data_IF_986887324580
#
_entry.id   IF_986887324580
#
_cell.length_a   1.000
_cell.length_b   1.000
_cell.length_c   1.000
_cell.angle_alpha   90.00
_cell.angle_beta   90.00
_cell.angle_gamma   90.00
#
_symmetry.space_group_name_H-M   'P 1'
#
loop_
_entity.id
_entity.type
_entity.pdbx_description
1 polymer ?
#
# COMPACT_ATOMS: atom_id res chain seq x y z
N UNK A 1 54.34 8.52 63.01
CA UNK A 1 54.10 9.62 62.44
C UNK A 1 53.68 9.41 60.95
N UNK A 2 52.17 8.67 60.71
CA UNK A 2 51.53 8.36 59.76
C UNK A 2 51.18 9.22 59.08
N UNK A 3 51.34 10.17 57.78
CA UNK A 3 50.87 11.33 57.16
C UNK A 3 49.91 10.30 55.84
N UNK A 4 48.66 10.86 56.28
CA UNK A 4 47.50 10.43 55.39
C UNK A 4 47.05 11.48 54.00
N UNK A 5 47.45 11.21 52.83
CA UNK A 5 47.38 11.51 51.70
C UNK A 5 45.79 11.77 51.34
N UNK A 6 45.44 12.69 51.22
CA UNK A 6 43.67 13.07 51.03
C UNK A 6 43.97 13.29 49.30
N UNK A 7 43.72 12.21 48.25
CA UNK A 7 43.30 12.67 47.24
C UNK A 7 41.91 13.39 46.78
N UNK A 8 41.83 14.24 46.44
CA UNK A 8 40.78 15.20 45.73
C UNK A 8 40.31 14.88 44.91
N UNK A 9 39.35 14.07 43.94
CA UNK A 9 39.05 13.57 42.98
C UNK A 9 37.98 14.52 42.52
N UNK A 10 38.31 15.33 41.76
CA UNK A 10 37.57 16.10 40.99
C UNK A 10 36.30 15.82 39.77
N UNK A 11 35.14 15.10 40.17
CA UNK A 11 34.26 14.83 39.57
C UNK A 11 33.94 15.96 38.72
N UNK A 12 33.96 15.30 37.01
CA UNK A 12 33.60 16.36 35.89
C UNK A 12 32.48 16.34 35.77
N UNK A 13 31.38 16.70 35.69
CA UNK A 13 30.15 16.76 35.24
C UNK A 13 30.14 16.70 33.90
N UNK A 14 29.49 16.33 33.18
CA UNK A 14 29.32 16.13 31.86
C UNK A 14 27.92 17.20 31.87
N UNK A 15 27.59 18.11 30.98
CA UNK A 15 26.29 18.43 30.82
C UNK A 15 25.43 17.74 30.04
N UNK A 16 24.45 16.97 30.85
CA UNK A 16 23.55 16.66 30.28
C UNK A 16 22.74 17.49 29.53
N UNK A 17 22.87 17.06 28.00
CA UNK A 17 21.99 17.96 27.21
C UNK A 17 20.86 17.41 27.18
N UNK A 18 19.33 18.58 27.68
CA UNK A 18 18.30 17.89 28.12
C UNK A 18 18.00 17.71 26.15
N UNK A 19 17.52 16.64 25.82
CA UNK A 19 16.61 16.44 24.90
C UNK A 19 15.57 16.78 25.16
N UNK A 20 15.22 17.80 24.39
CA UNK A 20 13.98 18.54 24.26
C UNK A 20 13.07 17.49 23.68
N UNK A 21 12.29 17.11 24.29
CA UNK A 21 11.33 16.15 24.19
C UNK A 21 10.14 16.93 23.11
N UNK A 22 9.48 17.13 22.08
CA UNK A 22 9.20 17.75 21.07
C UNK A 22 8.17 17.32 21.68
N UNK A 23 7.11 17.99 21.45
CA UNK A 23 5.22 18.06 21.63
C UNK A 23 4.57 17.68 20.87
N UNK A 24 4.91 16.12 20.78
CA UNK A 24 3.74 15.80 20.11
C UNK A 24 2.39 16.03 20.45
N UNK A 25 1.95 16.86 19.52
CA UNK A 25 0.58 17.23 19.83
C UNK A 25 -0.73 16.75 18.52
N UNK A 26 -0.67 15.54 19.99
CA UNK A 26 -1.79 14.57 19.32
C UNK A 26 -3.17 15.36 19.28
N UNK A 27 -3.28 16.10 18.49
CA UNK A 27 -4.72 16.45 18.28
C UNK A 27 -5.00 17.61 17.46
N UNK A 28 -4.03 18.07 16.65
CA UNK A 28 -4.55 18.60 15.32
C UNK A 28 -4.55 18.45 13.57
N UNK A 29 -5.13 16.91 13.69
CA UNK A 29 -5.75 16.20 12.50
C UNK A 29 -4.79 16.07 11.41
N UNK A 30 -3.63 16.44 11.93
CA UNK A 30 -2.31 16.43 11.10
C UNK A 30 -1.13 15.19 11.61
N UNK A 31 -0.31 14.57 10.94
CA UNK A 31 0.50 13.91 10.91
C UNK A 31 1.87 14.33 11.76
N UNK A 32 2.32 13.88 12.35
CA UNK A 32 3.76 14.47 13.20
C UNK A 32 4.72 14.62 12.19
N UNK A 33 5.25 15.65 12.15
CA UNK A 33 6.67 15.90 11.98
C UNK A 33 7.79 14.63 12.96
N UNK A 34 8.79 14.07 12.05
CA UNK A 34 9.48 12.99 13.41
C UNK A 34 10.60 13.02 12.67
N UNK A 35 12.03 12.81 13.56
CA UNK A 35 13.00 13.09 13.02
C UNK A 35 13.34 11.64 12.96
N UNK A 36 12.69 10.62 12.97
CA UNK A 36 12.81 8.96 12.53
C UNK A 36 11.44 8.49 11.82
N UNK A 37 10.98 9.37 10.92
CA UNK A 37 9.79 9.19 9.96
C UNK A 37 10.77 7.71 8.96
N UNK A 38 11.48 7.74 8.91
CA UNK A 38 12.08 6.57 7.67
C UNK A 38 12.01 5.43 8.56
N UNK A 39 11.91 5.43 9.87
CA UNK A 39 11.58 4.14 11.34
C UNK A 39 10.05 3.61 11.12
N UNK A 40 9.18 4.59 10.90
CA UNK A 40 7.99 4.32 11.30
C UNK A 40 7.60 2.64 10.43
N UNK A 41 6.29 1.72 10.45
CA UNK A 41 6.07 0.84 10.07
C UNK A 41 5.43 2.06 8.53
N UNK A 42 5.90 1.37 7.69
CA UNK A 42 5.65 1.17 6.45
C UNK A 42 4.23 -0.02 5.54
N UNK A 43 3.56 0.50 5.22
CA UNK A 43 2.42 -0.23 4.25
C UNK A 43 2.23 -0.65 3.06
N UNK A 44 3.30 0.58 2.22
CA UNK A 44 2.87 0.76 1.11
C UNK A 44 4.28 1.70 0.40
N UNK A 45 4.64 1.06 -0.47
CA UNK A 45 5.82 1.56 -1.35
C UNK A 45 5.83 1.44 -2.89
N UNK A 46 6.07 3.05 -3.36
CA UNK A 46 5.72 3.05 -4.71
C UNK A 46 7.17 3.32 -5.12
N UNK A 47 7.66 3.18 -6.39
CA UNK A 47 8.52 3.74 -7.27
C UNK A 47 8.34 4.19 -8.34
N UNK A 48 8.47 5.94 -8.74
CA UNK A 48 8.03 6.54 -10.15
C UNK A 48 9.40 7.22 -10.59
N UNK A 49 9.97 6.75 -11.66
CA UNK A 49 11.49 7.01 -12.05
C UNK A 49 12.44 7.08 -11.07
N UNK A 50 12.88 8.38 -10.57
CA UNK A 50 14.05 7.78 -9.53
C UNK A 50 13.80 8.25 -8.02
N UNK A 51 12.30 8.55 -8.07
CA UNK A 51 11.63 8.97 -6.66
C UNK A 51 11.19 7.70 -5.94
N UNK A 52 11.26 7.09 -5.15
CA UNK A 52 10.41 6.34 -4.18
C UNK A 52 9.06 7.05 -2.75
N UNK A 53 8.35 6.69 -3.16
CA UNK A 53 7.15 6.96 -1.89
C UNK A 53 7.14 5.79 -1.16
N UNK A 54 6.99 5.68 0.35
CA UNK A 54 6.60 5.70 1.19
C UNK A 54 5.78 5.80 2.42
N UNK A 55 4.78 5.20 2.57
CA UNK A 55 3.37 5.67 3.36
C UNK A 55 3.05 4.64 4.36
N UNK A 56 2.71 5.02 5.59
CA UNK A 56 2.41 3.23 6.67
C UNK A 56 1.31 4.09 7.43
N UNK A 57 1.91 4.03 9.12
CA UNK A 57 1.21 4.25 10.21
C UNK A 57 1.17 5.59 10.93
N UNK A 58 0.08 6.19 11.58
CA UNK A 58 0.19 7.79 11.49
C UNK A 58 0.34 8.91 11.06
N UNK A 59 -0.28 8.19 9.65
CA UNK A 59 -0.22 9.32 8.35
C UNK A 59 1.25 9.07 7.86
N UNK A 60 2.01 9.19 8.45
CA UNK A 60 3.23 9.06 8.02
C UNK A 60 3.41 8.77 6.69
N UNK A 61 4.17 9.56 5.75
CA UNK A 61 4.43 9.62 4.27
C UNK A 61 5.67 9.98 3.94
N UNK A 62 6.64 9.46 3.43
CA UNK A 62 8.14 9.53 3.04
C UNK A 62 8.56 9.75 1.50
N UNK A 63 9.41 10.11 1.21
CA UNK A 63 9.79 10.26 -0.16
C UNK A 63 11.38 10.41 -0.01
N UNK A 64 11.93 9.31 -1.36
CA UNK A 64 13.60 9.40 -0.87
C UNK A 64 13.78 9.83 -3.11
N UNK A 65 14.82 10.72 -3.33
CA UNK A 65 15.13 10.92 -4.65
C UNK A 65 16.73 9.96 -4.95
N UNK A 66 17.01 9.53 -4.01
CA UNK A 66 18.61 9.04 -4.16
C UNK A 66 18.18 7.00 -4.20
N UNK A 67 17.06 6.85 -4.06
CA UNK A 67 16.68 5.01 -4.53
C UNK A 67 16.84 4.61 -2.36
N UNK A 68 16.70 5.34 -1.81
CA UNK A 68 16.15 5.10 -0.03
C UNK A 68 17.45 5.26 0.51
N UNK A 69 18.61 5.91 0.35
CA UNK A 69 19.98 6.16 0.82
C UNK A 69 19.55 7.55 1.89
N UNK A 70 18.49 8.52 1.24
CA UNK A 70 18.04 9.76 2.53
C UNK A 70 16.33 9.61 2.47
N UNK A 71 15.34 10.30 3.19
CA UNK A 71 14.25 10.13 3.29
C UNK A 71 13.89 11.70 4.05
N UNK A 72 13.00 12.25 2.92
CA UNK A 72 12.01 13.19 3.32
C UNK A 72 10.99 13.15 4.00
N UNK A 73 10.40 13.50 5.14
CA UNK A 73 8.89 13.32 5.50
C UNK A 73 8.36 14.36 4.91
N UNK A 74 7.02 14.03 4.21
CA UNK A 74 5.94 15.35 3.77
C UNK A 74 5.63 16.15 4.44
N UNK A 75 5.47 17.53 4.34
CA UNK A 75 5.24 18.50 5.04
C UNK A 75 4.24 18.87 5.70
N UNK A 76 2.86 18.44 5.07
CA UNK A 76 1.47 18.74 5.48
C UNK A 76 0.92 17.04 5.26
N UNK A 77 0.51 16.41 6.19
CA UNK A 77 -0.56 15.30 6.08
C UNK A 77 -1.37 15.69 6.25
N UNK A 78 -3.16 16.47 6.26
CA UNK A 78 -4.11 16.31 6.81
C UNK A 78 -4.76 14.96 7.50
N UNK A 79 -3.84 13.71 8.15
CA UNK A 79 -4.57 12.97 8.41
C UNK A 79 -3.60 12.26 9.44
N UNK A 80 -3.62 11.35 10.38
CA UNK A 80 -3.32 10.60 11.56
C UNK A 80 -3.33 9.03 11.68
N UNK A 81 -4.11 8.72 11.19
CA UNK A 81 -4.04 6.98 11.19
C UNK A 81 -3.01 6.27 10.31
N UNK A 82 -4.09 4.79 9.93
CA UNK A 82 -2.63 4.06 9.21
C UNK A 82 -3.22 4.50 7.51
N UNK A 83 -2.03 4.48 6.27
CA UNK A 83 -2.14 4.68 5.08
C UNK A 83 -2.29 2.79 5.19
N UNK A 84 -2.57 2.71 4.05
CA UNK A 84 -2.70 1.29 3.95
C UNK A 84 -2.08 0.61 2.33
N UNK A 85 -2.02 1.87 1.51
CA UNK A 85 -2.02 1.50 0.25
C UNK A 85 -1.74 3.21 -0.77
N UNK A 86 -1.17 3.03 -1.18
CA UNK A 86 -0.46 4.47 -2.12
C UNK A 86 -0.41 3.88 -3.83
N UNK A 87 -0.69 5.00 -4.64
CA UNK A 87 -0.37 5.04 -6.02
C UNK A 87 0.13 6.23 -6.88
N UNK A 88 1.06 6.06 -7.42
CA UNK A 88 1.79 7.22 -7.85
C UNK A 88 1.80 7.75 -9.81
N UNK A 89 0.31 7.77 -10.74
CA UNK A 89 1.01 6.88 -11.99
C UNK A 89 1.71 8.31 -12.15
N UNK A 90 2.20 9.85 -11.77
CA UNK A 90 3.42 10.54 -11.68
C UNK A 90 4.13 10.64 -11.10
N UNK A 91 5.39 11.09 -11.14
CA UNK A 91 6.08 11.40 -9.63
C UNK A 91 5.30 12.49 -9.31
N UNK A 92 5.12 13.77 -9.84
CA UNK A 92 4.31 14.92 -9.38
C UNK A 92 2.74 14.70 -8.57
N UNK A 93 2.09 13.70 -9.10
CA UNK A 93 0.60 13.55 -8.44
C UNK A 93 0.80 11.69 -8.18
N UNK A 94 0.33 11.48 -6.87
CA UNK A 94 0.28 10.61 -6.41
C UNK A 94 -1.24 10.77 -4.87
N UNK A 95 -1.12 9.40 -4.56
CA UNK A 95 -2.72 9.44 -4.16
C UNK A 95 -2.42 8.16 -2.93
N UNK A 96 -2.91 8.34 -1.94
CA UNK A 96 -2.64 7.55 -0.52
C UNK A 96 -4.00 7.18 0.32
N UNK A 97 -4.19 5.82 0.36
CA UNK A 97 -5.88 5.39 0.98
C UNK A 97 -5.32 4.72 1.90
N UNK A 98 -6.30 4.75 3.04
CA UNK A 98 -5.67 4.17 4.63
C UNK A 98 -7.88 3.70 5.54
N UNK A 99 -7.27 3.98 6.75
CA UNK A 99 -8.69 3.87 7.33
C UNK A 99 -9.50 5.05 7.72
N UNK A 100 -10.68 4.92 7.88
CA UNK A 100 -12.50 5.49 7.66
C UNK A 100 -12.58 6.47 6.30
N UNK A 101 -11.99 5.21 5.50
CA UNK A 101 -12.24 5.07 4.31
C UNK A 101 -11.46 6.46 3.59
N UNK A 102 -10.97 6.84 4.26
CA UNK A 102 -9.89 8.19 3.28
C UNK A 102 -8.76 7.63 2.62
N UNK A 103 -9.04 8.96 1.25
CA UNK A 103 -8.36 9.39 0.16
C UNK A 103 -7.50 10.65 -0.10
N UNK A 104 -6.13 10.43 0.00
CA UNK A 104 -5.62 11.74 -0.13
C UNK A 104 -5.05 11.94 -1.34
N UNK A 105 -4.60 13.05 -1.87
CA UNK A 105 -3.90 13.53 -3.15
C UNK A 105 -3.05 14.59 -2.81
N UNK A 106 -1.85 14.13 -3.42
CA UNK A 106 -0.78 15.20 -3.76
C UNK A 106 -0.37 15.59 -4.94
N UNK A 107 -0.68 16.79 -5.38
CA UNK A 107 -0.02 17.07 -7.04
C UNK A 107 1.43 17.78 -7.03
N UNK A 108 2.48 17.92 -5.88
CA UNK A 108 3.25 18.35 -5.53
C UNK A 108 4.37 17.94 -4.94
N UNK A 109 4.78 16.84 -6.00
CA UNK A 109 6.06 15.58 -5.49
C UNK A 109 5.87 15.19 -4.11
N UNK A 110 4.58 14.68 -3.39
CA UNK A 110 4.37 14.34 -2.42
C UNK A 110 4.69 15.02 -1.00
N UNK A 111 4.98 16.32 -1.13
CA UNK A 111 5.45 17.72 -0.13
C UNK A 111 3.94 17.96 0.81
N UNK A 112 2.83 17.83 -0.16
CA UNK A 112 2.17 18.40 1.01
C UNK A 112 0.67 17.68 0.06
N UNK A 113 -0.44 17.14 1.21
CA UNK A 113 -1.58 16.07 0.86
C UNK A 113 -2.66 17.28 1.06
N UNK A 114 -3.88 16.72 0.31
CA UNK A 114 -5.18 17.30 0.66
C UNK A 114 -6.06 16.53 0.89
N UNK A 115 -7.23 16.08 1.16
CA UNK A 115 -8.08 14.97 1.56
C UNK A 115 -9.06 15.43 0.50
N UNK A 116 -9.57 14.32 -0.37
CA UNK A 116 -10.30 14.31 -1.46
C UNK A 116 -11.78 13.40 -1.30
N UNK A 117 -11.27 12.49 -0.15
CA UNK A 117 -12.34 11.72 0.28
C UNK A 117 -12.47 11.56 1.67
N UNK A 118 -13.31 11.03 2.43
CA UNK A 118 -13.34 10.38 3.88
C UNK A 118 -14.91 10.09 4.34
N UNK A 119 -15.39 8.99 4.62
CA UNK A 119 -16.49 8.28 5.16
C UNK A 119 -16.03 7.52 6.81
N UNK A 120 -16.70 8.50 7.54
CA UNK A 120 -16.36 8.34 9.15
C UNK A 120 -17.30 7.42 9.70
N UNK A 121 -18.45 7.84 8.52
CA UNK A 121 -19.67 7.01 9.44
C UNK A 121 -19.67 5.59 8.40
N UNK A 122 -18.98 4.92 7.33
CA UNK A 122 -19.11 3.68 7.00
C UNK A 122 -17.80 3.07 8.25
N UNK A 123 -16.86 3.81 8.68
CA UNK A 123 -15.85 2.84 9.44
C UNK A 123 -14.64 1.84 9.07
N UNK A 124 -14.89 1.68 7.74
CA UNK A 124 -13.83 0.82 7.28
C UNK A 124 -13.02 1.40 6.28
N UNK A 125 -11.49 0.73 6.38
CA UNK A 125 -10.18 0.87 5.88
C UNK A 125 -10.94 0.63 4.22
N UNK A 126 -10.38 1.53 3.06
CA UNK A 126 -9.64 1.17 1.99
C UNK A 126 -8.54 0.44 2.40
N UNK A 127 -8.25 -0.68 1.47
CA UNK A 127 -7.18 -1.39 1.91
C UNK A 127 -5.72 -1.10 0.47
N UNK A 128 -6.77 -0.74 -0.59
CA UNK A 128 -5.99 -0.75 -1.82
C UNK A 128 -6.05 0.38 -2.78
N UNK A 129 -5.30 0.99 -3.50
CA UNK A 129 -5.93 2.05 -4.54
C UNK A 129 -4.81 1.79 -5.50
N UNK A 130 -5.68 1.82 -7.43
CA UNK A 130 -4.62 1.90 -8.05
C UNK A 130 -5.12 3.22 -8.72
N UNK A 131 -4.25 4.00 -9.70
CA UNK A 131 -4.60 5.19 -10.21
C UNK A 131 -4.03 4.88 -11.55
N UNK A 132 -4.99 4.73 -13.16
CA UNK A 132 -4.39 4.52 -14.44
C UNK A 132 -3.98 5.10 -14.93
N UNK A 133 -4.10 6.84 -14.44
CA UNK A 133 -3.47 7.75 -14.66
C UNK A 133 -3.96 8.98 -13.83
N UNK A 134 -3.46 10.48 -14.05
CA UNK A 134 -4.20 11.44 -13.22
C UNK A 134 -5.69 11.55 -13.02
N UNK A 135 -6.71 10.92 -13.60
CA UNK A 135 -7.76 11.21 -13.84
C UNK A 135 -8.48 10.11 -13.07
N UNK A 136 -8.55 8.75 -13.83
CA UNK A 136 -9.05 7.70 -13.61
C UNK A 136 -8.30 6.59 -12.69
N UNK A 137 -9.15 6.30 -11.45
CA UNK A 137 -8.65 5.51 -10.62
C UNK A 137 -9.66 4.44 -9.69
N UNK A 138 -9.29 3.44 -8.53
CA UNK A 138 -10.41 2.85 -8.48
C UNK A 138 -9.26 2.47 -6.63
N UNK A 139 -10.21 2.58 -5.48
CA UNK A 139 -9.52 2.14 -4.27
C UNK A 139 -10.67 0.98 -3.79
N UNK A 140 -10.07 0.16 -3.02
CA UNK A 140 -10.97 -1.35 -2.82
C UNK A 140 -10.60 -1.35 -1.36
N UNK A 141 -11.83 -2.14 -0.53
CA UNK A 141 -11.77 -1.65 0.93
C UNK A 141 -12.34 -3.08 1.18
N UNK A 142 -12.54 -2.92 3.07
CA UNK A 142 -13.42 -3.51 4.02
C UNK A 142 -14.66 -3.84 3.22
N UNK A 143 -15.69 -4.53 3.25
CA UNK A 143 -17.21 -5.15 3.57
C UNK A 143 -17.39 -4.37 1.99
N UNK A 144 -17.11 -4.70 0.97
CA UNK A 144 -17.25 -4.76 -0.68
C UNK A 144 -17.06 -2.84 -0.91
N UNK A 145 -16.42 -2.08 0.04
CA UNK A 145 -16.18 -0.62 -0.31
C UNK A 145 -15.17 -0.55 -1.49
N UNK A 146 -15.99 0.46 -2.52
CA UNK A 146 -15.27 0.22 -4.03
C UNK A 146 -15.59 1.28 -4.41
N UNK A 147 -14.64 2.39 -4.55
CA UNK A 147 -14.50 3.56 -5.16
C UNK A 147 -14.21 3.89 -6.63
N UNK A 148 -14.67 4.89 -7.34
CA UNK A 148 -14.28 5.06 -8.40
C UNK A 148 -14.27 6.34 -8.82
N UNK A 149 -13.04 7.43 -9.11
CA UNK A 149 -13.03 8.54 -9.69
C UNK A 149 -12.47 8.56 -11.35
N UNK A 150 -12.82 9.53 -12.01
CA UNK A 150 -13.21 9.66 -13.32
C UNK A 150 -12.34 11.01 -13.56
N UNK A 151 -12.46 11.77 -12.69
CA UNK A 151 -11.97 13.30 -12.40
C UNK A 151 -10.48 13.91 -11.94
N UNK A 152 -9.85 12.82 -11.58
CA UNK A 152 -8.70 13.00 -10.86
C UNK A 152 -8.92 12.51 -8.68
N UNK A 153 -10.09 12.44 -9.00
CA UNK A 153 -10.41 12.37 -7.37
C UNK A 153 -11.34 13.40 -6.95
N UNK A 154 -11.36 14.26 -7.70
CA UNK A 154 -12.73 15.93 -7.31
C UNK A 154 -14.21 15.00 -7.16
N UNK A 155 -14.19 13.77 -7.40
CA UNK A 155 -15.14 13.45 -6.89
C UNK A 155 -15.18 11.11 -6.82
N UNK A 156 -15.18 10.95 -5.93
CA UNK A 156 -15.52 9.30 -6.12
C UNK A 156 -16.20 9.19 -5.31
N UNK A 157 -17.29 7.83 -6.81
CA UNK A 157 -18.18 7.28 -6.83
C UNK A 157 -18.25 5.98 -6.18
N UNK A 158 -19.41 5.53 -5.42
CA UNK A 158 -19.21 3.69 -5.00
C UNK A 158 -19.67 3.21 -6.67
N UNK A 159 -18.48 1.98 -6.63
CA UNK A 159 -19.18 1.10 -7.38
C UNK A 159 -19.01 -0.63 -7.00
N UNK A 160 -19.64 -1.23 -8.05
CA UNK A 160 -20.47 -2.52 -7.45
C UNK A 160 -19.08 -3.65 -8.15
N UNK A 161 -18.78 -4.47 -7.83
CA UNK A 161 -17.72 -5.64 -8.56
C UNK A 161 -18.59 -6.73 -8.82
N UNK A 162 -20.01 -6.83 -8.11
CA UNK A 162 -21.08 -8.37 -8.01
C UNK A 162 -22.43 -8.33 -7.28
N UNK A 163 -23.04 -8.48 -7.36
CA UNK A 163 -24.52 -8.70 -6.98
C UNK A 163 -24.48 -9.22 -5.18
N UNK A 164 -23.46 -9.57 -5.43
CA UNK A 164 -23.24 -11.02 -4.33
C UNK A 164 -24.29 -10.26 -2.37
N UNK A 165 -24.67 -10.84 -1.93
CA UNK A 165 -24.86 -10.74 -0.84
C UNK A 165 -24.08 -10.30 0.85
N UNK A 166 -22.95 -11.18 0.22
CA UNK A 166 -21.19 -10.84 0.89
C UNK A 166 -20.49 -9.95 0.66
N UNK A 167 -20.26 -9.18 1.72
CA UNK A 167 -19.12 -8.05 1.70
C UNK A 167 -17.75 -8.56 1.66
N UNK A 168 -17.15 -9.24 0.92
CA UNK A 168 -16.00 -9.83 1.15
C UNK A 168 -15.16 -8.30 1.32
N UNK A 169 -13.86 -8.19 1.98
CA UNK A 169 -12.63 -7.55 2.22
C UNK A 169 -11.93 -7.91 0.42
N UNK A 170 -11.96 -6.38 0.12
CA UNK A 170 -11.29 -6.49 -1.34
C UNK A 170 -9.78 -5.94 -1.76
N UNK A 171 -8.64 -6.56 -2.09
CA UNK A 171 -7.57 -6.06 -2.31
C UNK A 171 -7.66 -5.79 -3.56
N UNK A 172 -6.15 -4.96 -4.39
CA UNK A 172 -5.98 -5.58 -5.95
C UNK A 172 -4.67 -7.15 -5.84
N UNK A 173 -5.18 -7.46 -6.52
CA UNK A 173 -4.51 -8.51 -7.07
C UNK A 173 -3.32 -7.89 -7.92
N UNK A 174 -3.76 -6.80 -8.53
CA UNK A 174 -2.82 -6.70 -9.37
C UNK A 174 -3.44 -5.51 -10.28
N UNK A 175 -2.96 -4.66 -10.86
CA UNK A 175 -3.53 -3.51 -11.57
C UNK A 175 -2.02 -3.39 -12.58
N UNK A 176 -2.55 -3.28 -13.98
CA UNK A 176 -0.97 -2.81 -14.69
C UNK A 176 -1.56 -1.42 -15.34
N UNK A 177 -0.33 -0.34 -14.52
CA UNK A 177 0.55 1.31 -14.91
C UNK A 177 1.15 1.05 -15.34
N UNK A 178 2.01 0.27 -15.52
CA UNK A 178 3.31 0.70 -16.15
C UNK A 178 4.19 -0.23 -16.68
N UNK A 179 4.26 -1.58 -16.65
CA UNK A 179 5.67 -2.61 -16.45
C UNK A 179 5.65 -3.13 -18.02
N UNK A 180 4.46 -3.46 -18.12
CA UNK A 180 3.71 -4.61 -19.60
C UNK A 180 3.34 -3.46 -20.63
N UNK A 181 4.54 -2.98 -21.37
CA UNK A 181 4.03 -1.79 -22.58
C UNK A 181 3.49 -2.78 -23.92
N UNK A 182 1.86 -2.45 -24.01
CA UNK A 182 1.39 -2.95 -25.14
C UNK A 182 0.13 -3.31 -25.32
N UNK A 183 -0.50 -3.94 -24.45
CA UNK A 183 -1.80 -4.41 -24.90
C UNK A 183 -2.86 -4.56 -23.49
N UNK A 184 -2.26 -4.10 -22.27
CA UNK A 184 -3.11 -4.09 -20.79
C UNK A 184 -3.17 -3.00 -19.96
N UNK A 185 -3.58 -1.54 -20.36
CA UNK A 185 -3.38 -0.17 -19.68
C UNK A 185 -4.77 -0.23 -18.94
N UNK A 186 -5.75 -1.47 -19.78
CA UNK A 186 -7.31 -1.20 -18.90
C UNK A 186 -7.40 -2.21 -17.72
N UNK A 187 -6.53 -2.89 -18.12
CA UNK A 187 -7.08 -4.13 -17.21
C UNK A 187 -6.48 -4.20 -15.70
N UNK A 188 -7.26 -4.37 -14.73
CA UNK A 188 -7.26 -4.50 -12.87
C UNK A 188 -8.13 -5.83 -12.35
N UNK A 189 -7.58 -6.41 -11.57
CA UNK A 189 -7.30 -7.88 -10.62
C UNK A 189 -7.99 -7.24 -9.17
N UNK A 190 -8.52 -8.06 -8.90
CA UNK A 190 -9.48 -7.44 -7.74
C UNK A 190 -9.37 -9.05 -6.93
N UNK A 191 -8.85 -9.25 -5.65
CA UNK A 191 -8.86 -10.15 -5.17
C UNK A 191 -9.59 -10.00 -3.64
N UNK A 192 -9.64 -11.15 -3.05
CA UNK A 192 -10.98 -11.00 -1.85
C UNK A 192 -10.98 -12.25 -0.81
N UNK A 193 -11.80 -11.98 0.32
CA UNK A 193 -12.17 -13.49 1.01
C UNK A 193 -13.70 -14.32 0.36
N UNK A 194 -13.24 -15.37 0.77
CA UNK A 194 -14.07 -16.78 -0.12
C UNK A 194 -13.33 -17.03 -1.52
N UNK A 195 -12.06 -16.46 -1.37
CA UNK A 195 -11.80 -16.82 -3.21
C UNK A 195 -11.98 -16.03 -3.91
N UNK A 196 -12.41 -14.75 -3.83
CA UNK A 196 -13.24 -13.70 -4.68
C UNK A 196 -12.51 -13.20 -5.27
N UNK A 197 -12.11 -13.26 -7.01
CA UNK A 197 -11.32 -12.96 -7.58
C UNK A 197 -12.17 -12.25 -8.88
N UNK A 198 -11.71 -11.00 -9.17
CA UNK A 198 -12.42 -9.85 -10.33
C UNK A 198 -11.23 -9.57 -11.21
N UNK A 199 -11.92 -9.32 -12.16
CA UNK A 199 -10.86 -9.50 -13.25
C UNK A 199 -11.64 -8.12 -14.37
N UNK A 200 -11.16 -6.99 -14.91
CA UNK A 200 -11.72 -5.76 -15.78
C UNK A 200 -11.16 -5.31 -16.37
N UNK A 201 -10.97 -5.37 -17.92
CA UNK A 201 -10.70 -5.15 -19.12
C UNK A 201 -11.36 -3.36 -19.60
N UNK A 202 -11.44 -2.88 -18.74
CA UNK A 202 -11.65 -1.70 -19.16
C UNK A 202 -11.95 -0.53 -18.45
N UNK A 203 -10.81 -0.49 -17.55
CA UNK A 203 -10.44 0.60 -15.91
C UNK A 203 -11.33 0.52 -15.08
N UNK A 204 -11.54 -1.09 -14.60
CA UNK A 204 -12.88 -0.92 -13.48
C UNK A 204 -14.10 -0.28 -13.74
N UNK A 205 -14.30 -0.26 -14.78
CA UNK A 205 -15.90 0.30 -15.48
C UNK A 205 -16.98 -0.30 -15.23
N UNK A 206 -16.40 -2.30 -15.74
CA UNK A 206 -17.20 -2.88 -15.15
C UNK A 206 -16.38 -4.23 -15.17
N UNK A 207 -16.47 -5.80 -14.15
CA UNK A 207 -16.34 -6.66 -13.23
C UNK A 207 -16.68 -7.95 -14.04
N UNK A 208 -15.84 -8.77 -14.24
CA UNK A 208 -16.46 -10.27 -13.78
C UNK A 208 -15.77 -11.06 -13.05
N UNK A 209 -16.72 -11.49 -12.52
CA UNK A 209 -16.63 -12.68 -11.22
C UNK A 209 -15.79 -14.14 -11.59
N UNK A 210 -14.66 -14.06 -11.29
CA UNK A 210 -14.18 -15.72 -11.86
C UNK A 210 -14.03 -16.55 -10.48
N UNK A 211 -14.72 -17.79 -11.00
CA UNK A 211 -15.19 -19.14 -10.05
C UNK A 211 -13.29 -19.88 -9.65
N UNK A 212 -12.93 -19.45 -8.77
CA UNK A 212 -11.40 -20.17 -8.09
C UNK A 212 -11.90 -21.19 -7.51
N UNK A 213 -12.91 -21.47 -6.89
CA UNK A 213 -12.59 -22.94 -5.79
C UNK A 213 -12.62 -22.78 -4.69
N UNK A 214 -11.18 -21.88 -4.23
CA UNK A 214 -10.94 -21.81 -2.93
C UNK A 214 -11.91 -21.39 -1.89
N UNK A 215 -11.87 -21.58 -1.10
CA UNK A 215 -12.90 -21.01 -0.13
C UNK A 215 -12.08 -19.75 1.18
N UNK A 216 -10.69 -19.63 0.61
CA UNK A 216 -9.91 -19.06 1.84
C UNK A 216 -10.09 -17.44 1.03
N UNK A 217 -9.16 -16.89 1.80
CA UNK A 217 -8.80 -15.14 1.35
C UNK A 217 -7.97 -15.31 0.40
N UNK A 218 -7.57 -14.40 -0.52
CA UNK A 218 -6.57 -14.30 -1.22
C UNK A 218 -6.06 -12.60 -0.87
N UNK A 219 -4.79 -12.66 -0.56
CA UNK A 219 -3.91 -11.45 -0.32
C UNK A 219 -3.50 -10.31 -1.11
N UNK A 220 -3.27 -11.11 -2.47
CA UNK A 220 -2.25 -10.80 -3.34
C UNK A 220 -2.52 -11.45 -5.26
N UNK A 221 -2.22 -10.68 -5.82
CA UNK A 221 -1.60 -11.58 -7.24
C UNK A 221 -0.91 -11.01 -7.41
N UNK A 222 -0.08 -11.83 -9.04
CA UNK A 222 0.59 -11.41 -9.95
C UNK A 222 0.45 -11.93 -11.51
N UNK A 223 0.59 -11.38 -12.49
CA UNK A 223 0.44 -11.45 -14.00
C UNK A 223 1.82 -12.23 -14.06
N UNK A 224 1.67 -13.93 -14.05
CA UNK A 224 2.88 -14.72 -14.64
C UNK A 224 3.24 -14.66 -16.45
N UNK A 225 1.79 -14.48 -16.89
CA UNK A 225 2.10 -14.26 -18.61
C UNK A 225 0.87 -14.00 -19.05
N UNK A 226 0.74 -14.20 -20.73
CA UNK A 226 -0.42 -13.52 -20.87
C UNK A 226 -1.66 -14.45 -20.53
N UNK A 227 -2.07 -13.89 -20.36
CA UNK A 227 -3.61 -15.02 -19.73
C UNK A 227 -3.20 -15.18 -18.29
N UNK A 228 -2.14 -15.29 -18.01
CA UNK A 228 -2.29 -16.03 -16.47
C UNK A 228 -1.61 -15.19 -15.37
N UNK A 229 -2.62 -15.82 -14.43
CA UNK A 229 -2.36 -15.00 -12.99
C UNK A 229 -1.66 -15.69 -12.06
N UNK A 230 -1.01 -15.68 -10.82
CA UNK A 230 -1.01 -16.18 -9.90
C UNK A 230 -1.31 -15.50 -8.54
N UNK A 231 -2.45 -16.07 -8.14
CA UNK A 231 -2.74 -15.33 -6.57
C UNK A 231 -2.39 -16.22 -5.62
N UNK A 232 -1.98 -15.61 -4.20
CA UNK A 232 -1.73 -15.64 -3.54
C UNK A 232 -2.37 -15.87 -2.16
N UNK A 233 -3.01 -16.83 -1.49
CA UNK A 233 -4.41 -17.30 -0.39
C UNK A 233 -3.22 -17.32 0.97
N UNK A 234 -4.31 -17.45 1.72
CA UNK A 234 -4.00 -17.83 3.00
C UNK A 234 -3.33 -19.14 3.33
N UNK A 235 -2.58 -19.91 4.29
CA UNK A 235 -2.01 -20.87 4.32
C UNK A 235 -1.27 -21.40 3.59
N UNK A 236 -0.49 -20.08 2.88
CA UNK A 236 0.57 -20.59 1.56
C UNK A 236 -0.63 -21.39 0.52
N UNK A 237 -1.80 -21.25 0.02
CA UNK A 237 -2.24 -21.23 -0.98
C UNK A 237 -1.76 -20.37 -2.41
N UNK A 238 -1.50 -21.08 -3.24
CA UNK A 238 -1.31 -20.79 -4.69
C UNK A 238 -2.13 -20.47 -5.47
N UNK A 239 -3.02 -20.50 -6.68
CA UNK A 239 -3.94 -20.83 -7.30
C UNK A 239 -3.53 -19.82 -8.73
N UNK A 240 -3.22 -20.46 -9.67
CA UNK A 240 -2.87 -19.94 -10.82
C UNK A 240 -4.33 -19.95 -11.97
N UNK A 241 -4.51 -18.55 -12.34
CA UNK A 241 -5.59 -18.64 -12.89
C UNK A 241 -5.34 -18.58 -14.50
N UNK A 242 -5.41 -19.34 -15.36
CA UNK A 242 -5.67 -19.16 -16.98
C UNK A 242 -6.81 -19.35 -18.18
N UNK A 243 -6.87 -19.67 -19.26
CA UNK A 243 -7.99 -19.47 -20.32
C UNK A 243 -8.94 -20.74 -20.19
N UNK A 244 -8.32 -22.01 -19.38
CA UNK A 244 -8.99 -23.39 -18.96
C UNK A 244 -9.33 -23.06 -17.41
N UNK A 245 -9.11 -22.26 -16.59
CA UNK A 245 -9.84 -21.92 -14.92
C UNK A 245 -8.76 -21.76 -14.29
N UNK A 246 -9.15 -22.24 -12.95
CA UNK A 246 -8.04 -22.16 -11.95
C UNK A 246 -7.94 -23.59 -11.15
N UNK A 247 -6.60 -23.18 -11.17
CA UNK A 247 -5.78 -24.45 -11.22
C UNK A 247 -5.52 -23.98 -9.61
N UNK A 248 -4.97 -25.03 -8.51
CA UNK A 248 -4.49 -25.34 -7.54
C UNK A 248 -2.73 -25.34 -7.49
N UNK A 249 -2.29 -24.65 -7.15
CA UNK A 249 -0.61 -25.06 -7.26
C UNK A 249 -0.57 -25.32 -5.68
N UNK A 250 -0.05 -27.15 -5.62
CA UNK A 250 0.24 -27.18 -4.17
C UNK A 250 1.55 -26.69 -3.93
N UNK A 251 1.90 -26.04 -3.01
CA UNK A 251 3.70 -25.22 -2.78
C UNK A 251 4.00 -26.25 -2.25
N UNK A 252 5.45 -26.98 -1.92
CA UNK A 252 6.06 -27.34 -1.09
C UNK A 252 6.04 -27.24 -0.07
N UNK A 253 5.95 -28.24 1.22
CA UNK A 253 5.37 -28.18 2.39
C UNK A 253 6.49 -26.96 3.37
N UNK A 254 6.73 -26.21 2.85
CA UNK A 254 7.56 -25.18 3.46
C UNK A 254 7.47 -23.80 3.22
N UNK A 255 6.51 -23.57 2.53
CA UNK A 255 5.29 -22.20 2.34
C UNK A 255 5.01 -21.83 2.93
N UNK A 256 4.41 -21.47 3.87
CA UNK A 256 3.70 -21.04 5.25
C UNK A 256 2.36 -19.21 4.67
N UNK A 257 3.17 -18.63 4.26
CA UNK A 257 2.92 -17.07 3.73
C UNK A 257 3.25 -16.75 2.21
N UNK A 258 3.26 -16.62 1.24
CA UNK A 258 3.82 -15.73 -0.10
C UNK A 258 3.21 -14.13 -0.07
N UNK A 259 3.96 -14.03 -0.42
CA UNK A 259 3.65 -11.88 -0.57
C UNK A 259 4.50 -11.53 -1.71
N UNK A 260 3.79 -11.43 -3.01
CA UNK A 260 4.92 -11.09 -4.18
C UNK A 260 4.36 -9.29 -4.30
N UNK A 261 5.47 -8.75 -4.38
CA UNK A 261 5.09 -6.99 -4.09
C UNK A 261 5.58 -7.04 -5.39
N UNK A 262 4.59 -6.03 -6.61
CA UNK A 262 4.76 -5.56 -7.53
C UNK A 262 5.65 -4.34 -7.43
N UNK A 263 6.52 -3.99 -6.55
CA UNK A 263 6.72 -2.61 -7.12
C UNK A 263 8.13 -3.00 -7.81
N UNK A 264 8.46 -1.82 -8.61
CA UNK A 264 9.74 -2.26 -9.68
C UNK A 264 10.98 -2.22 -8.99
N UNK A 265 11.43 -2.41 -7.59
CA UNK A 265 12.83 -2.38 -7.07
C UNK A 265 12.83 -4.44 -6.91
N UNK A 266 11.44 -5.01 -6.73
CA UNK A 266 11.79 -6.59 -6.39
C UNK A 266 11.56 -7.20 -6.99
N UNK A 267 11.13 -6.88 -8.64
CA UNK A 267 10.23 -7.60 -9.75
C UNK A 267 10.76 -8.59 -10.20
N UNK A 268 12.05 -8.87 -9.76
CA UNK A 268 13.22 -9.91 -10.52
C UNK A 268 13.45 -11.17 -9.62
N UNK A 269 13.18 -10.91 -8.40
CA UNK A 269 13.30 -12.24 -6.95
C UNK A 269 11.81 -13.18 -7.06
N UNK A 270 10.37 -13.06 -7.52
CA UNK A 270 9.19 -13.96 -7.19
C UNK A 270 9.47 -14.87 -8.14
N UNK A 271 10.32 -15.20 -8.97
CA UNK A 271 10.23 -15.79 -10.04
C UNK A 271 11.33 -17.21 -9.44
N UNK A 272 12.33 -16.52 -8.97
CA UNK A 272 13.24 -17.96 -8.01
C UNK A 272 12.46 -18.75 -6.98
N UNK A 273 11.80 -18.32 -6.16
CA UNK A 273 11.04 -18.90 -5.16
C UNK A 273 9.82 -19.64 -5.53
N UNK A 274 9.08 -20.30 -6.58
CA UNK A 274 8.04 -20.54 -6.66
C UNK A 274 8.57 -21.74 -7.14
N UNK A 275 9.55 -22.19 -7.88
CA UNK A 275 9.91 -23.39 -8.86
C UNK A 275 11.48 -24.02 -8.76
N UNK A 276 11.66 -24.10 -7.32
CA UNK A 276 13.25 -25.37 -6.85
C UNK A 276 12.70 -26.54 -5.98
#
# INVERSE_FOLDING_TARGET
MFRILILLGTLFLLPISSVSSSNFNYGSGFAAQSALAEKSLINAMEKVDDRIYAAGEHGIIIYSDDLGDTWSQAEIVPYTSTITDLSCPTKKSCWVVGHDAVILHSNDYGKTWVKQYEDIDWDAPLLSIHMFDEMDGIALGAFALSLRTSDGGKTWGYLFLDDDEFQPHLNFAYADSQVWRKSAMNEAYAVGELGKYYLSDDRGMSWMAVETGYEGSYWAGIKVDEGQSLLLGMSGNLTLINDYGAEDIIPSDKITTLACYESGIYAGECKTLAFE
#
